data_IF_865931000944
#
_entry.id   IF_865931000944
#
_cell.length_a   1.000
_cell.length_b   1.000
_cell.length_c   1.000
_cell.angle_alpha   90.00
_cell.angle_beta   90.00
_cell.angle_gamma   90.00
#
_symmetry.space_group_name_H-M   'P 1'
#
loop_
_entity.id
_entity.type
_entity.pdbx_description
1 polymer ?
#
# COMPACT_ATOMS: atom_id res chain seq x y z
N UNK A 1 -5.53 -18.38 14.34
CA UNK A 1 -5.11 -17.54 13.49
C UNK A 1 -4.88 -15.88 13.43
N UNK A 2 -3.84 -15.61 13.88
CA UNK A 2 -3.78 -14.08 14.81
C UNK A 2 -3.22 -12.68 14.28
N UNK A 3 -4.47 -11.81 14.04
CA UNK A 3 -4.22 -10.77 13.61
C UNK A 3 -3.62 -10.35 12.23
N UNK A 4 -4.23 -9.39 11.44
CA UNK A 4 -3.41 -8.31 10.66
C UNK A 4 -2.75 -7.70 11.04
N UNK A 5 -1.66 -7.72 11.56
CA UNK A 5 -0.71 -6.70 12.46
C UNK A 5 -0.66 -6.83 14.34
N UNK A 6 0.31 -6.34 14.42
CA UNK A 6 0.87 -6.25 16.01
C UNK A 6 -0.31 -4.81 16.44
N UNK A 7 -1.02 -4.90 17.77
CA UNK A 7 -1.14 -3.69 18.13
C UNK A 7 -0.06 -2.18 17.60
N UNK A 8 -1.11 -1.18 17.55
CA UNK A 8 -0.37 -0.39 17.36
C UNK A 8 1.05 -0.04 16.10
N UNK A 9 0.82 -1.60 14.68
CA UNK A 9 1.66 -1.37 13.61
C UNK A 9 0.42 -1.86 12.84
N UNK A 10 0.30 -0.73 11.73
CA UNK A 10 -0.33 -1.03 10.28
C UNK A 10 1.09 -1.23 9.42
N UNK A 11 0.59 -2.38 9.16
CA UNK A 11 1.35 -3.40 8.43
C UNK A 11 1.26 -3.27 6.84
N UNK A 12 0.52 -2.42 5.74
CA UNK A 12 0.13 -2.36 5.15
C UNK A 12 0.07 -0.38 4.84
N UNK A 13 0.97 -0.33 3.51
CA UNK A 13 0.56 0.90 2.84
C UNK A 13 0.50 1.03 1.28
N UNK A 14 0.01 1.76 0.69
CA UNK A 14 -0.09 2.25 -0.74
C UNK A 14 0.89 3.37 -0.95
N UNK A 15 1.54 3.21 -2.03
CA UNK A 15 2.01 4.36 -2.43
C UNK A 15 2.55 5.02 -3.82
N UNK A 16 2.11 6.05 -4.47
CA UNK A 16 2.83 6.55 -6.00
C UNK A 16 4.41 7.08 -5.98
N UNK A 17 5.09 7.03 -6.58
CA UNK A 17 5.71 8.00 -7.56
C UNK A 17 5.95 8.18 -9.06
N UNK A 18 6.42 9.32 -8.82
CA UNK A 18 7.09 9.77 -10.28
C UNK A 18 8.26 9.84 -10.72
N UNK A 19 9.18 9.42 -9.71
CA UNK A 19 10.60 9.06 -10.16
C UNK A 19 11.31 8.20 -9.95
N UNK A 20 10.76 6.79 -9.34
CA UNK A 20 11.36 5.36 -9.16
C UNK A 20 11.45 4.97 -10.86
N UNK A 21 12.71 4.65 -10.88
CA UNK A 21 13.37 4.24 -12.28
C UNK A 21 13.59 2.54 -12.17
N UNK A 22 12.50 2.43 -11.16
CA UNK A 22 12.51 0.44 -11.31
C UNK A 22 13.83 -0.55 -10.63
N UNK A 23 14.93 0.12 -10.20
CA UNK A 23 15.99 -0.26 -9.96
C UNK A 23 16.61 -0.40 -7.79
N UNK A 24 16.05 0.94 -7.36
CA UNK A 24 16.37 1.12 -5.51
C UNK A 24 15.05 1.89 -5.41
N UNK A 25 14.25 1.24 -4.28
CA UNK A 25 13.00 2.23 -3.84
C UNK A 25 13.55 3.08 -3.00
N UNK A 26 14.61 2.84 -2.23
CA UNK A 26 14.90 4.22 -1.36
C UNK A 26 15.37 5.24 -1.93
N UNK A 27 15.74 5.55 -3.13
CA UNK A 27 15.97 6.73 -4.23
C UNK A 27 14.56 8.13 -4.54
N UNK A 28 13.94 6.97 -4.37
CA UNK A 28 12.62 7.39 -4.95
C UNK A 28 11.59 8.46 -3.78
N UNK A 29 11.29 9.42 -4.33
CA UNK A 29 10.00 9.93 -3.91
C UNK A 29 8.59 9.04 -3.69
N UNK A 30 7.98 9.04 -2.52
CA UNK A 30 6.70 7.88 -2.44
C UNK A 30 5.63 9.12 -1.62
N UNK A 31 5.00 9.12 -2.12
CA UNK A 31 3.50 9.33 -1.61
C UNK A 31 2.63 9.03 -1.54
N UNK A 32 2.61 8.76 0.34
CA UNK A 32 1.02 7.39 0.41
C UNK A 32 -0.28 7.84 -0.11
N UNK A 33 -0.68 6.75 -0.81
CA UNK A 33 -2.36 7.12 -1.07
C UNK A 33 -3.13 6.70 0.01
N UNK A 34 -4.10 6.94 0.24
CA UNK A 34 -5.24 7.05 1.04
C UNK A 34 -6.21 6.01 0.32
N UNK A 35 -6.33 4.58 0.84
CA UNK A 35 -7.89 3.83 0.55
C UNK A 35 -7.99 2.65 1.67
N UNK A 36 -9.28 2.26 1.20
CA UNK A 36 -9.14 1.51 2.40
C UNK A 36 -8.27 -0.55 2.26
N UNK A 37 -8.40 -0.92 3.18
CA UNK A 37 -7.43 -1.83 2.76
C UNK A 37 -7.75 -2.96 4.51
N UNK A 38 -7.56 -4.30 3.92
CA UNK A 38 -7.46 -4.66 5.45
C UNK A 38 -6.94 -4.49 6.34
N UNK A 39 -7.02 -4.11 7.96
CA UNK A 39 -6.44 -3.65 9.05
C UNK A 39 -7.05 -5.54 10.13
N UNK A 40 -6.01 -4.71 11.11
CA UNK A 40 -5.92 -6.24 12.05
C UNK A 40 -7.58 -6.15 12.55
N UNK A 41 -8.06 -5.58 12.85
CA UNK A 41 -9.86 -5.76 12.82
C UNK A 41 -10.52 -6.63 11.99
N UNK A 42 -10.06 -6.90 10.80
CA UNK A 42 -10.66 -7.56 9.32
C UNK A 42 -10.49 -8.75 10.24
N UNK A 43 -11.80 -9.49 9.99
CA UNK A 43 -11.67 -11.43 9.53
C UNK A 43 -10.61 -11.65 8.95
N UNK A 44 -9.87 -12.89 9.07
CA UNK A 44 -9.52 -13.77 8.39
C UNK A 44 -10.23 -13.46 6.94
N UNK A 45 -9.47 -13.81 5.52
CA UNK A 45 -10.20 -14.04 4.58
C UNK A 45 -10.95 -13.39 4.13
N UNK A 46 -11.54 -12.59 4.45
CA UNK A 46 -12.61 -11.45 4.15
C UNK A 46 -11.46 -10.81 3.28
N UNK A 47 -12.41 -10.42 2.42
CA UNK A 47 -11.65 -9.19 1.05
C UNK A 47 -12.29 -7.89 1.31
N UNK A 48 -11.68 -6.87 1.08
CA UNK A 48 -12.13 -5.53 1.72
C UNK A 48 -11.36 -4.61 0.23
N UNK A 49 -12.41 -4.21 -0.38
CA UNK A 49 -12.65 -3.45 -1.49
C UNK A 49 -11.31 -2.07 -1.21
N UNK A 50 -10.86 -1.44 -2.13
CA UNK A 50 -10.37 0.00 -2.06
C UNK A 50 -11.10 0.90 -2.64
N UNK A 51 -11.90 0.30 -3.41
CA UNK A 51 -13.03 1.44 -4.00
C UNK A 51 -11.86 2.02 -4.85
N UNK A 52 -12.50 2.79 -5.79
CA UNK A 52 -11.94 4.22 -6.72
C UNK A 52 -11.62 5.05 -6.27
N UNK A 53 -10.05 4.86 -6.86
CA UNK A 53 -9.21 6.10 -5.92
C UNK A 53 -8.41 7.04 -6.75
N UNK A 54 -9.05 8.50 -6.80
CA UNK A 54 -8.49 9.13 -7.60
C UNK A 54 -6.76 9.97 -7.85
N UNK A 55 -6.42 9.61 -8.64
CA UNK A 55 -4.65 9.63 -8.80
C UNK A 55 -4.21 10.90 -8.83
N UNK A 56 -5.25 11.62 -9.35
CA UNK A 56 -5.27 13.25 -9.27
C UNK A 56 -4.51 14.38 -8.44
N UNK A 57 -4.99 14.02 -7.26
CA UNK A 57 -4.78 14.32 -5.67
C UNK A 57 -3.51 14.00 -4.83
N UNK A 58 -2.57 12.76 -5.90
CA UNK A 58 -1.58 12.65 -5.63
C UNK A 58 -0.34 12.74 -6.58
N UNK A 59 -0.81 13.20 -7.62
CA UNK A 59 -0.04 13.63 -8.48
C UNK A 59 0.12 14.96 -8.80
N UNK A 60 1.57 15.53 -9.34
CA UNK A 60 1.51 17.22 -9.93
C UNK A 60 0.23 17.57 -10.55
N UNK A 61 0.05 18.50 -10.28
CA UNK A 61 -0.99 18.83 -11.29
C UNK A 61 -0.59 19.22 -12.54
N UNK A 62 -1.83 18.32 -13.68
CA UNK A 62 -1.58 17.98 -15.12
C UNK A 62 -0.32 17.26 -15.46
N UNK A 63 -0.13 15.91 -14.70
CA UNK A 63 0.83 15.36 -15.14
C UNK A 63 0.75 14.55 -15.96
N UNK A 64 1.33 14.20 -17.12
CA UNK A 64 1.13 13.50 -17.79
C UNK A 64 2.36 11.98 -18.05
N UNK A 65 3.33 12.21 -17.24
CA UNK A 65 4.41 11.68 -17.29
C UNK A 65 4.01 9.81 -17.05
N UNK A 66 4.98 8.79 -16.60
CA UNK A 66 5.09 7.72 -16.20
C UNK A 66 5.18 7.74 -14.81
N UNK A 67 4.37 6.59 -13.85
CA UNK A 67 4.26 6.60 -12.28
C UNK A 67 4.07 5.17 -11.84
N UNK A 68 4.89 5.04 -10.73
CA UNK A 68 4.51 3.82 -10.32
C UNK A 68 3.42 3.51 -8.67
N UNK A 69 3.06 2.22 -8.44
CA UNK A 69 2.15 2.19 -7.32
C UNK A 69 3.42 1.22 -6.51
N UNK A 70 3.07 2.15 -5.11
CA UNK A 70 4.04 0.66 -4.68
C UNK A 70 3.16 0.15 -3.49
N UNK A 71 3.23 -1.17 -3.25
CA UNK A 71 2.20 -1.88 -2.14
C UNK A 71 3.17 -2.07 -1.12
N UNK A 72 3.26 -1.63 0.10
CA UNK A 72 4.60 -2.14 0.89
C UNK A 72 3.91 -2.57 2.27
N UNK A 73 4.57 -3.88 2.80
CA UNK A 73 4.49 -4.62 3.62
C UNK A 73 5.29 -4.12 4.74
N UNK A 74 5.20 -4.02 5.82
CA UNK A 74 6.21 -4.12 6.84
C UNK A 74 5.59 -5.41 8.34
N UNK A 75 6.78 -6.05 8.41
CA UNK A 75 5.99 -6.85 9.36
C UNK A 75 7.06 -6.26 10.65
N UNK A 76 6.32 -6.92 12.05
CA UNK A 76 6.74 -6.04 13.10
C UNK A 76 8.28 -6.40 13.74
N UNK A 77 8.99 -6.14 13.00
CA UNK A 77 10.29 -7.04 13.10
C UNK A 77 10.68 -6.87 15.13
N UNK A 78 10.75 -5.67 15.63
CA UNK A 78 10.73 -5.91 17.33
C UNK A 78 9.91 -6.74 18.21
N UNK A 79 8.96 -7.13 17.17
CA UNK A 79 7.79 -8.50 18.16
C UNK A 79 7.84 -9.52 17.44
N UNK A 80 8.31 -10.23 15.94
CA UNK A 80 8.17 -10.93 15.71
C UNK A 80 7.07 -11.71 15.01
N UNK A 81 5.96 -10.41 15.18
CA UNK A 81 4.81 -11.01 14.23
C UNK A 81 5.04 -10.24 12.56
N UNK A 82 4.62 -11.65 11.97
CA UNK A 82 4.00 -11.32 10.80
C UNK A 82 2.83 -12.14 10.16
N UNK A 83 2.26 -11.83 9.16
CA UNK A 83 1.68 -12.10 8.39
C UNK A 83 1.28 -12.00 7.46
N UNK A 84 0.04 -13.24 6.50
CA UNK A 84 0.12 -12.37 5.21
C UNK A 84 -0.55 -11.74 4.72
N UNK A 85 -0.23 -10.92 3.85
CA UNK A 85 -1.31 -10.06 3.32
C UNK A 85 -1.32 -10.15 1.50
N UNK A 86 -2.71 -10.61 1.26
CA UNK A 86 -3.35 -10.20 0.02
C UNK A 86 -4.24 -9.35 -0.75
N UNK A 87 -3.25 -9.07 -2.29
CA UNK A 87 -3.61 -8.09 -2.96
C UNK A 87 -4.13 -8.69 -4.19
N UNK A 88 -5.23 -8.07 -4.53
CA UNK A 88 -6.02 -8.63 -6.40
C UNK A 88 -6.47 -7.78 -6.83
N UNK A 89 -7.12 -7.99 -7.95
CA UNK A 89 -7.84 -6.95 -9.04
C UNK A 89 -7.70 -5.88 -8.96
N UNK A 90 -5.66 -5.48 -8.81
CA UNK A 90 -5.53 -4.57 -9.38
C UNK A 90 -5.90 -3.90 -10.32
N UNK A 91 -6.83 -2.58 -10.40
CA UNK A 91 -6.26 -2.20 -12.07
C UNK A 91 -6.43 -0.52 -11.80
N UNK A 92 -5.39 -0.31 -12.94
CA UNK A 92 -5.09 1.11 -13.13
C UNK A 92 -5.91 1.78 -14.53
N UNK A 93 -6.57 2.66 -14.46
CA UNK A 93 -6.93 3.15 -15.73
C UNK A 93 -7.28 4.75 -16.01
#
# INVERSE_FOLDING_TARGET
>A
QKAFGASGHDPFAVFISTDFVGNNVSTATWTPISCSYATSSTADFTWIQSGTVLLDGYLPQGYTGDFVIGFRYTGSGPNGQTTNYRVDNVVIQ
#
